data_IF_463975911657
#
_entry.id   IF_463975911657
#
_cell.length_a   1.000
_cell.length_b   1.000
_cell.length_c   1.000
_cell.angle_alpha   90.00
_cell.angle_beta   90.00
_cell.angle_gamma   90.00
#
_symmetry.space_group_name_H-M   'P 1'
#
loop_
_entity.id
_entity.type
_entity.pdbx_description
1 polymer ?
#
# COMPACT_ATOMS: atom_id res chain seq x y z
N UNK A 1 -2.82 -26.90 0.04
CA UNK A 1 -3.23 -26.21 0.18
C UNK A 1 -3.82 -25.79 1.54
N UNK A 2 -4.17 -24.47 1.95
CA UNK A 2 -4.70 -24.49 3.41
C UNK A 2 -5.90 -23.77 2.72
N UNK A 3 -7.00 -24.32 2.77
CA UNK A 3 -8.26 -23.76 1.84
C UNK A 3 -8.73 -22.53 3.30
N UNK A 4 -8.79 -21.24 2.82
CA UNK A 4 -9.24 -20.27 3.56
C UNK A 4 -10.96 -20.59 4.57
N UNK A 5 -10.92 -20.59 5.64
CA UNK A 5 -12.54 -20.95 6.37
C UNK A 5 -13.03 -20.04 6.01
N UNK A 6 -13.05 -18.69 5.31
CA UNK A 6 -14.21 -17.57 5.37
C UNK A 6 -14.40 -17.24 3.59
N UNK A 7 -15.40 -16.70 3.45
CA UNK A 7 -15.47 -16.26 1.53
C UNK A 7 -16.05 -14.80 1.96
N UNK A 8 -15.82 -14.28 0.74
CA UNK A 8 -16.19 -12.64 1.03
C UNK A 8 -17.63 -12.44 0.15
N UNK A 9 -18.48 -12.07 0.61
CA UNK A 9 -19.85 -11.57 0.02
C UNK A 9 -19.92 -10.22 -0.44
N UNK A 10 -20.08 -9.84 -1.47
CA UNK A 10 -20.18 -8.61 -2.21
C UNK A 10 -21.43 -7.85 -2.07
N UNK A 11 -21.83 -6.59 -1.59
CA UNK A 11 -22.86 -5.64 -1.59
C UNK A 11 -23.48 -5.63 -3.22
N UNK A 12 -24.72 -6.01 -3.62
CA UNK A 12 -25.75 -6.67 -4.18
C UNK A 12 -26.87 -7.18 -4.53
N UNK A 13 -27.69 -7.52 -5.32
CA UNK A 13 -28.50 -8.34 -5.72
C UNK A 13 -28.12 -9.63 -5.15
N UNK A 14 -29.25 -10.58 -5.44
CA UNK A 14 -28.70 -11.95 -4.83
C UNK A 14 -28.11 -13.04 -6.52
N UNK A 15 -28.31 -12.32 -7.36
CA UNK A 15 -27.82 -12.76 -8.65
C UNK A 15 -26.67 -12.44 -8.66
N UNK A 16 -26.17 -10.97 -8.60
CA UNK A 16 -24.93 -10.63 -8.96
C UNK A 16 -23.91 -11.46 -7.41
N UNK A 17 -24.73 -11.39 -6.31
CA UNK A 17 -23.19 -12.13 -5.32
C UNK A 17 -23.21 -13.87 -5.93
N UNK A 18 -23.89 -14.41 -6.49
CA UNK A 18 -24.33 -15.76 -6.91
C UNK A 18 -23.47 -16.04 -8.20
N UNK A 19 -23.52 -15.07 -9.03
CA UNK A 19 -22.33 -14.85 -10.15
C UNK A 19 -21.13 -14.97 -9.92
N UNK A 20 -20.55 -13.56 -8.89
CA UNK A 20 -19.45 -13.11 -8.44
C UNK A 20 -18.86 -14.46 -7.32
N UNK A 21 -19.35 -15.60 -6.62
CA UNK A 21 -18.91 -16.86 -6.22
C UNK A 21 -18.84 -17.64 -6.99
N UNK A 22 -19.64 -17.94 -8.16
CA UNK A 22 -19.28 -18.72 -9.44
C UNK A 22 -17.98 -18.38 -10.01
N UNK A 23 -17.93 -16.81 -10.34
CA UNK A 23 -16.52 -16.55 -11.19
C UNK A 23 -15.38 -16.79 -10.03
N UNK A 24 -15.71 -16.91 -8.67
CA UNK A 24 -14.89 -17.10 -7.62
C UNK A 24 -14.39 -18.85 -7.61
N UNK A 25 -14.59 -19.60 -8.30
CA UNK A 25 -14.76 -20.96 -8.80
C UNK A 25 -15.49 -21.64 -7.39
N UNK A 26 -16.27 -21.40 -6.81
CA UNK A 26 -17.30 -21.87 -5.75
C UNK A 26 -18.28 -22.60 -6.42
N UNK A 27 -18.56 -24.01 -6.23
CA UNK A 27 -19.53 -24.98 -6.93
C UNK A 27 -20.51 -24.34 -6.64
N UNK A 28 -21.18 -23.73 -7.50
CA UNK A 28 -22.45 -23.19 -7.32
C UNK A 28 -23.54 -23.06 -8.45
N UNK A 29 -24.67 -23.24 -9.27
CA UNK A 29 -25.18 -23.12 -10.24
C UNK A 29 -26.34 -21.52 -10.22
N UNK A 30 -25.55 -20.99 -11.07
CA UNK A 30 -26.20 -19.53 -11.01
C UNK A 30 -28.21 -19.32 -10.59
N UNK A 31 -28.72 -20.35 -11.77
CA UNK A 31 -29.70 -19.99 -11.65
C UNK A 31 -30.91 -21.04 -11.00
N UNK A 32 -30.34 -22.24 -9.82
CA UNK A 32 -30.55 -23.25 -9.31
C UNK A 32 -30.45 -22.45 -7.67
N UNK A 33 -29.15 -21.97 -7.27
CA UNK A 33 -28.89 -21.72 -5.90
C UNK A 33 -29.68 -19.99 -6.05
N UNK A 34 -29.80 -19.75 -6.62
CA UNK A 34 -30.27 -17.73 -6.89
C UNK A 34 -31.73 -18.18 -6.28
N UNK A 35 -32.66 -19.54 -6.60
CA UNK A 35 -33.60 -19.39 -6.01
C UNK A 35 -33.75 -19.91 -4.54
N UNK A 36 -32.64 -21.03 -4.28
CA UNK A 36 -32.48 -21.56 -2.98
C UNK A 36 -32.26 -20.27 -2.40
N UNK A 37 -31.56 -19.27 -2.46
CA UNK A 37 -31.23 -18.38 -1.42
C UNK A 37 -32.28 -17.20 -1.59
N UNK A 38 -33.48 -17.15 -2.43
CA UNK A 38 -34.48 -16.23 -2.10
C UNK A 38 -35.88 -17.01 -0.74
N UNK A 39 -35.23 -18.34 -0.41
CA UNK A 39 -36.22 -19.08 0.21
C UNK A 39 -35.13 -19.06 1.74
N UNK A 40 -33.86 -19.03 1.53
CA UNK A 40 -33.01 -19.19 2.68
C UNK A 40 -33.09 -18.01 3.55
N UNK A 41 -32.92 -16.84 2.26
CA UNK A 41 -32.56 -15.93 3.02
C UNK A 41 -31.37 -14.65 1.79
N UNK A 42 -31.49 -13.41 2.16
CA UNK A 42 -30.57 -12.57 1.20
C UNK A 42 -29.18 -12.77 1.88
N UNK A 43 -28.40 -13.01 1.17
CA UNK A 43 -26.50 -12.92 1.99
C UNK A 43 -26.11 -11.35 2.48
N UNK A 44 -25.31 -11.61 3.74
CA UNK A 44 -25.19 -10.14 4.19
C UNK A 44 -23.88 -10.14 3.84
N UNK A 45 -23.58 -8.44 3.04
CA UNK A 45 -22.30 -8.51 2.66
C UNK A 45 -21.59 -8.24 3.58
N UNK A 46 -19.82 -8.70 2.92
CA UNK A 46 -18.99 -8.77 4.20
C UNK A 46 -18.09 -10.19 4.24
N UNK A 47 -17.72 -10.76 5.23
CA UNK A 47 -17.07 -12.02 5.60
C UNK A 47 -17.79 -12.85 6.38
N UNK A 48 -17.88 -13.73 5.53
CA UNK A 48 -18.56 -15.06 6.17
C UNK A 48 -17.77 -16.14 6.84
N UNK A 49 -18.09 -17.14 7.94
CA UNK A 49 -17.36 -18.02 8.12
C UNK A 49 -17.96 -18.81 7.76
N UNK A 50 -17.03 -20.01 7.07
CA UNK A 50 -17.13 -21.34 6.20
C UNK A 50 -16.79 -22.62 6.80
N UNK A 51 -15.98 -22.90 8.16
CA UNK A 51 -15.40 -23.35 8.79
C UNK A 51 -15.54 -25.11 8.64
N UNK A 52 -16.33 -25.36 7.87
CA UNK A 52 -16.46 -26.89 7.52
C UNK A 52 -16.14 -27.55 6.16
N UNK A 53 -15.39 -28.52 6.40
CA UNK A 53 -15.33 -29.41 4.75
C UNK A 53 -15.11 -30.28 5.37
N UNK A 54 -16.50 -31.15 4.66
CA UNK A 54 -16.80 -31.13 3.60
C UNK A 54 -18.27 -30.27 3.80
N UNK A 55 -18.12 -28.83 3.21
CA UNK A 55 -19.57 -28.26 2.91
C UNK A 55 -20.79 -28.43 2.02
N UNK A 56 -22.04 -28.98 2.15
CA UNK A 56 -22.95 -29.13 1.52
C UNK A 56 -23.06 -27.99 0.87
N UNK A 57 -23.80 -27.75 -0.42
CA UNK A 57 -24.15 -26.71 -0.88
C UNK A 57 -25.12 -26.08 -0.40
N UNK A 58 -26.36 -26.97 0.38
CA UNK A 58 -27.05 -26.46 1.03
C UNK A 58 -26.47 -25.28 2.64
N UNK A 59 -25.86 -26.14 2.79
CA UNK A 59 -25.22 -25.55 4.23
C UNK A 59 -23.84 -24.39 3.57
N UNK A 60 -23.99 -24.22 2.39
CA UNK A 60 -23.17 -23.07 1.98
C UNK A 60 -23.72 -21.99 1.91
N UNK A 61 -24.95 -21.77 1.31
CA UNK A 61 -25.66 -21.20 1.29
C UNK A 61 -26.37 -20.67 2.30
N UNK A 62 -26.92 -21.48 3.46
CA UNK A 62 -27.23 -21.29 4.19
C UNK A 62 -26.00 -19.94 5.24
N UNK A 63 -24.82 -20.49 5.05
CA UNK A 63 -24.10 -19.97 5.88
C UNK A 63 -23.50 -18.28 5.33
N UNK A 64 -24.13 -18.07 4.00
CA UNK A 64 -23.78 -17.22 3.43
C UNK A 64 -24.88 -16.05 3.86
N UNK A 65 -25.86 -16.55 4.26
CA UNK A 65 -27.01 -15.68 4.86
C UNK A 65 -26.95 -15.45 6.02
N UNK A 66 -26.52 -16.58 7.10
CA UNK A 66 -26.48 -16.14 8.60
C UNK A 66 -25.12 -16.54 9.50
N UNK A 67 -24.12 -16.73 8.88
CA UNK A 67 -22.68 -16.59 9.00
C UNK A 67 -21.73 -15.02 8.93
N UNK A 68 -21.39 -14.56 10.13
CA UNK A 68 -20.27 -13.50 9.71
C UNK A 68 -19.01 -14.13 10.59
N UNK A 69 -17.79 -14.13 9.50
CA UNK A 69 -16.54 -14.32 10.13
C UNK A 69 -15.75 -12.81 11.48
N UNK A 70 -15.24 -13.71 12.37
CA UNK A 70 -14.58 -12.56 13.91
C UNK A 70 -13.67 -12.23 12.92
N UNK A 71 -13.52 -10.79 12.81
CA UNK A 71 -12.50 -9.45 12.28
C UNK A 71 -12.12 -9.23 13.43
N UNK A 72 -10.43 -9.32 13.17
CA UNK A 72 -9.11 -8.79 13.68
C UNK A 72 -9.10 -7.15 12.90
N UNK A 73 -8.32 -6.29 13.31
CA UNK A 73 -8.12 -4.88 13.29
C UNK A 73 -6.83 -5.08 12.75
N UNK A 74 -6.17 -4.85 11.63
CA UNK A 74 -4.66 -4.18 11.34
C UNK A 74 -4.63 -2.72 10.74
N UNK A 75 -3.76 -2.01 11.41
CA UNK A 75 -3.54 -0.65 10.62
C UNK A 75 -2.21 -0.64 10.26
N UNK A 76 -2.26 -0.34 8.75
CA UNK A 76 -1.17 -0.42 7.79
C UNK A 76 -1.26 1.31 7.74
N UNK A 77 -0.17 1.85 8.51
CA UNK A 77 0.37 3.15 9.04
C UNK A 77 1.33 3.75 7.18
N UNK A 78 1.27 5.03 7.07
CA UNK A 78 1.78 5.60 5.61
C UNK A 78 3.34 5.74 6.25
N UNK A 79 4.60 5.41 5.52
CA UNK A 79 5.58 5.22 5.68
C UNK A 79 6.13 4.33 6.03
N UNK A 80 5.53 2.61 6.39
CA UNK A 80 5.58 1.96 6.86
C UNK A 80 5.97 0.88 5.17
N UNK A 81 6.66 -0.31 5.70
CA UNK A 81 6.98 -0.88 4.18
C UNK A 81 5.91 -2.17 4.40
N UNK A 82 6.01 -3.34 3.12
CA UNK A 82 4.83 -3.89 3.18
C UNK A 82 5.64 -5.38 4.35
N UNK A 83 7.03 -5.19 4.24
CA UNK A 83 7.43 -6.45 4.82
C UNK A 83 6.72 -6.21 6.75
N UNK A 84 7.20 -5.39 6.91
CA UNK A 84 6.34 -4.78 8.52
C UNK A 84 5.13 -5.02 8.45
N UNK A 85 4.03 -4.01 7.65
CA UNK A 85 2.95 -4.76 7.63
C UNK A 85 2.66 -6.32 7.62
N UNK A 86 3.07 -7.47 6.36
CA UNK A 86 3.19 -8.91 6.74
C UNK A 86 3.73 -9.59 7.82
N UNK A 87 4.79 -8.73 8.65
CA UNK A 87 5.05 -9.55 9.85
C UNK A 87 4.27 -8.95 11.00
N UNK A 88 3.32 -8.08 10.96
CA UNK A 88 2.39 -7.61 11.78
C UNK A 88 1.26 -8.35 11.64
N UNK A 89 0.84 -8.88 10.44
CA UNK A 89 -0.27 -9.13 10.22
C UNK A 89 -0.29 -11.15 10.04
N UNK A 90 0.94 -11.74 9.82
CA UNK A 90 1.59 -13.04 10.55
C UNK A 90 1.27 -13.60 11.62
N UNK A 91 1.76 -12.36 12.90
CA UNK A 91 1.63 -12.35 14.06
C UNK A 91 0.23 -12.35 14.59
N UNK A 92 -0.61 -11.64 13.66
CA UNK A 92 -1.97 -11.41 14.62
C UNK A 92 -2.80 -12.45 13.82
N UNK A 93 -2.62 -13.19 12.93
CA UNK A 93 -3.56 -14.31 12.05
C UNK A 93 -2.93 -15.77 12.15
N UNK A 94 -1.46 -15.94 12.84
CA UNK A 94 -0.84 -17.41 12.76
C UNK A 94 -0.99 -17.21 11.40
N UNK A 95 -0.35 -16.65 10.52
CA UNK A 95 0.06 -16.77 8.68
C UNK A 95 1.53 -16.77 8.83
N UNK A 96 2.20 -17.84 7.95
CA UNK A 96 3.52 -17.73 7.59
C UNK A 96 3.73 -16.56 6.88
N UNK A 97 4.66 -15.55 7.27
CA UNK A 97 5.24 -14.27 6.55
C UNK A 97 5.99 -14.66 5.45
N UNK A 98 6.73 -15.79 5.24
CA UNK A 98 7.61 -15.94 3.85
C UNK A 98 5.81 -16.08 2.75
N UNK A 99 4.75 -17.70 3.32
CA UNK A 99 3.82 -17.38 2.38
C UNK A 99 3.69 -15.98 1.94
N UNK A 100 3.48 -15.23 2.62
CA UNK A 100 2.67 -13.93 2.50
C UNK A 100 3.54 -13.14 1.52
N UNK A 101 4.90 -12.99 1.79
CA UNK A 101 5.50 -12.68 0.48
C UNK A 101 5.99 -12.83 -0.54
N UNK A 102 5.88 -14.40 -0.65
CA UNK A 102 5.68 -15.40 -1.75
C UNK A 102 4.50 -14.88 -3.02
N UNK A 103 3.12 -15.05 -1.65
CA UNK A 103 1.75 -14.75 -2.47
C UNK A 103 1.83 -13.54 -3.10
N UNK A 104 2.62 -12.46 -2.56
CA UNK A 104 2.90 -11.10 -2.70
C UNK A 104 3.62 -10.63 -4.25
N UNK A 105 4.79 -11.43 -4.58
CA UNK A 105 5.93 -11.61 -5.28
C UNK A 105 4.93 -12.20 -6.79
N UNK A 106 4.67 -13.48 -5.98
CA UNK A 106 3.55 -14.06 -7.49
C UNK A 106 2.60 -12.97 -8.16
N UNK A 107 1.37 -12.04 -7.37
CA UNK A 107 0.80 -11.87 -7.71
C UNK A 107 0.75 -9.81 -8.43
N UNK A 108 1.91 -9.92 -8.12
CA UNK A 108 1.92 -8.35 -8.42
C UNK A 108 3.72 -8.22 -8.79
N UNK A 109 3.88 -7.14 -9.75
CA UNK A 109 5.18 -7.03 -10.01
C UNK A 109 5.92 -5.88 -8.88
N UNK A 110 5.03 -5.34 -8.58
CA UNK A 110 5.21 -4.19 -7.91
C UNK A 110 5.91 -4.34 -6.38
N UNK A 111 7.06 -4.03 -5.78
CA UNK A 111 7.86 -4.09 -4.86
C UNK A 111 7.80 -3.60 -3.58
N UNK A 112 7.29 -1.99 -3.71
CA UNK A 112 7.09 -1.82 -2.94
C UNK A 112 5.74 -0.88 -2.98
N UNK A 113 5.42 0.29 -2.22
CA UNK A 113 4.44 1.27 -2.57
C UNK A 113 3.43 0.79 -3.19
N UNK A 114 2.65 -0.39 -3.52
CA UNK A 114 1.60 -0.17 -3.84
C UNK A 114 0.11 -0.47 -2.94
N UNK A 115 0.61 -1.69 -2.28
CA UNK A 115 -0.26 -1.27 -1.16
C UNK A 115 -0.56 -0.24 -0.07
N UNK A 116 -2.02 0.03 0.30
CA UNK A 116 -2.37 1.51 0.76
C UNK A 116 -2.72 1.46 2.35
N UNK A 117 -1.86 2.31 2.72
CA UNK A 117 -1.95 2.56 4.07
C UNK A 117 -3.64 2.69 4.64
N UNK A 118 -4.16 1.79 5.16
CA UNK A 118 -5.37 2.38 5.75
C UNK A 118 -5.31 1.10 6.93
N UNK A 119 -6.89 1.63 7.65
CA UNK A 119 -7.13 0.11 8.39
C UNK A 119 -8.07 -0.91 8.10
N UNK A 120 -7.17 -2.02 7.67
CA UNK A 120 -8.12 -3.33 7.26
C UNK A 120 -8.89 -4.22 8.82
N UNK A 121 -10.02 -4.56 8.51
CA UNK A 121 -11.26 -5.62 8.83
C UNK A 121 -10.44 -6.53 8.53
N UNK A 122 -9.89 -7.59 8.95
CA UNK A 122 -9.51 -8.92 8.01
C UNK A 122 -10.21 -9.70 9.10
N UNK A 123 -10.73 -10.95 8.25
CA UNK A 123 -11.35 -11.87 9.00
C UNK A 123 -10.55 -12.96 9.54
N UNK A 124 -10.56 -13.76 10.60
CA UNK A 124 -9.94 -14.52 11.45
C UNK A 124 -9.80 -16.10 10.00
N UNK A 125 -9.13 -16.65 10.30
CA UNK A 125 -9.34 -17.93 9.45
C UNK A 125 -8.90 -17.91 7.62
N UNK A 126 -8.82 -16.60 7.13
CA UNK A 126 -8.30 -15.96 5.81
C UNK A 126 -7.00 -16.94 5.91
N UNK A 127 -6.60 -17.24 4.62
CA UNK A 127 -5.62 -17.78 3.75
C UNK A 127 -4.33 -16.74 3.18
N UNK A 128 -3.29 -17.28 3.30
CA UNK A 128 -2.30 -15.69 2.83
C UNK A 128 -2.46 -15.28 1.21
N UNK A 129 -3.01 -16.60 0.55
CA UNK A 129 -3.46 -16.01 -1.00
C UNK A 129 -4.73 -15.41 -0.92
N UNK A 130 -5.39 -15.69 -0.09
CA UNK A 130 -6.74 -15.01 -0.08
C UNK A 130 -6.53 -13.12 0.22
N UNK A 131 -5.72 -13.51 1.76
CA UNK A 131 -5.13 -12.13 2.20
C UNK A 131 -4.98 -11.19 1.38
N UNK A 132 -3.43 -11.46 1.04
CA UNK A 132 -2.91 -10.82 -0.22
C UNK A 132 -3.61 -10.19 -1.61
N UNK A 133 -4.54 -10.98 -2.26
CA UNK A 133 -5.30 -11.03 -3.27
C UNK A 133 -6.02 -10.07 -2.85
N UNK A 134 -7.16 -9.75 -1.71
CA UNK A 134 -7.68 -9.05 -1.27
C UNK A 134 -7.12 -7.33 -1.04
N UNK A 135 -5.87 -7.58 -0.44
CA UNK A 135 -5.26 -6.26 -0.42
C UNK A 135 -4.45 -5.54 -1.51
N UNK A 136 -4.14 -6.58 -2.87
CA UNK A 136 -3.64 -6.15 -3.97
C UNK A 136 -5.36 -5.57 -4.59
N UNK A 137 -6.05 -6.19 -4.92
CA UNK A 137 -7.64 -5.33 -5.50
C UNK A 137 -7.98 -4.42 -4.58
N UNK A 138 -8.05 -4.29 -3.36
CA UNK A 138 -8.60 -2.75 -2.67
C UNK A 138 -7.43 -2.03 -3.51
N UNK A 139 -6.09 -2.15 -3.47
CA UNK A 139 -4.85 -1.33 -4.41
C UNK A 139 -4.87 -0.80 -5.37
N UNK A 140 -5.26 -1.82 -6.24
CA UNK A 140 -5.44 -1.79 -7.49
C UNK A 140 -6.72 -0.84 -7.93
N UNK A 141 -7.79 -0.89 -7.64
CA UNK A 141 -9.09 -0.39 -7.26
C UNK A 141 -8.87 1.37 -7.53
N UNK A 142 -8.10 1.42 -5.99
CA UNK A 142 -7.75 2.95 -5.61
C UNK A 142 -6.81 3.60 -6.58
N UNK A 143 -5.78 2.63 -6.64
CA UNK A 143 -4.65 3.61 -7.62
C UNK A 143 -5.24 4.22 -9.34
N UNK A 144 -6.10 3.48 -9.59
CA UNK A 144 -7.21 3.36 -10.57
C UNK A 144 -8.02 4.52 -10.49
N UNK A 145 -8.53 4.40 -9.63
CA UNK A 145 -9.32 5.49 -9.35
C UNK A 145 -9.34 6.85 -9.11
N UNK A 146 -8.22 7.10 -8.30
CA UNK A 146 -7.26 8.30 -7.88
C UNK A 146 -6.86 8.95 -9.03
N UNK A 147 -5.82 8.04 -9.81
CA UNK A 147 -5.13 8.63 -11.55
C UNK A 147 -6.22 8.81 -12.26
N UNK A 148 -7.61 7.81 -12.62
CA UNK A 148 -8.52 7.88 -13.82
C UNK A 148 -8.94 9.88 -13.34
N UNK A 149 -9.21 10.13 -12.06
CA UNK A 149 -9.93 11.10 -11.76
C UNK A 149 -8.95 12.38 -12.06
N UNK A 150 -7.58 12.24 -12.13
CA UNK A 150 -7.04 13.16 -12.11
C UNK A 150 -6.26 13.43 -13.69
N UNK A 151 -5.69 12.35 -14.37
CA UNK A 151 -5.50 12.43 -15.59
C UNK A 151 -5.97 11.92 -16.95
N UNK A 152 -7.57 10.87 -16.31
CA UNK A 152 -8.66 10.50 -17.44
C UNK A 152 -8.47 8.96 -18.05
N UNK A 153 -7.20 8.71 -18.38
CA UNK A 153 -6.85 7.36 -18.59
C UNK A 153 -5.68 7.07 -18.22
N UNK A 154 -5.73 5.46 -17.25
CA UNK A 154 -4.71 5.07 -16.78
C UNK A 154 -3.56 4.63 -16.94
N UNK A 155 -2.02 5.35 -16.69
CA UNK A 155 -0.56 5.04 -17.43
C UNK A 155 -0.15 4.71 -16.20
N UNK A 156 0.58 3.74 -16.00
CA UNK A 156 1.18 2.55 -15.10
C UNK A 156 2.42 3.62 -14.60
N UNK A 157 2.91 3.49 -16.13
CA UNK A 157 4.70 3.68 -15.85
C UNK A 157 4.67 5.27 -15.12
N UNK A 158 3.90 6.16 -15.71
CA UNK A 158 3.45 7.44 -14.89
C UNK A 158 3.16 6.91 -13.43
N UNK A 159 2.16 6.65 -13.31
CA UNK A 159 1.91 6.39 -11.99
C UNK A 159 3.03 6.00 -11.14
N UNK A 160 3.77 4.94 -11.55
CA UNK A 160 4.75 4.55 -10.82
C UNK A 160 5.71 5.38 -10.46
N UNK A 161 6.32 6.39 -11.37
CA UNK A 161 6.99 7.16 -11.23
C UNK A 161 6.49 8.36 -10.10
N UNK A 162 4.93 8.57 -10.04
CA UNK A 162 4.32 9.63 -8.87
C UNK A 162 4.30 8.96 -7.18
N UNK A 163 4.18 7.18 -7.06
CA UNK A 163 4.55 6.66 -6.06
C UNK A 163 5.60 6.85 -5.51
N UNK A 164 6.85 6.32 -6.28
CA UNK A 164 8.30 6.77 -6.30
C UNK A 164 8.81 8.25 -5.64
N UNK A 165 7.92 8.90 -5.80
CA UNK A 165 7.99 10.55 -5.46
C UNK A 165 7.24 10.66 -4.31
N UNK A 166 6.06 9.95 -4.32
CA UNK A 166 5.26 10.14 -2.71
C UNK A 166 6.12 9.70 -1.83
N UNK A 167 6.73 8.34 -2.04
CA UNK A 167 7.38 7.85 -0.63
C UNK A 167 8.74 8.47 -0.31
N UNK A 168 9.39 8.87 -1.61
CA UNK A 168 10.29 10.01 -0.79
C UNK A 168 10.26 11.04 0.33
N UNK A 169 9.15 11.86 -0.37
CA UNK A 169 8.20 12.77 0.53
C UNK A 169 7.63 12.37 1.80
N UNK A 170 6.74 11.18 1.59
CA UNK A 170 6.56 10.53 2.82
C UNK A 170 7.66 10.24 3.79
N UNK A 171 8.64 9.90 3.48
CA UNK A 171 9.85 9.96 4.36
C UNK A 171 10.58 11.28 5.03
N UNK A 172 10.69 12.06 3.95
CA UNK A 172 11.27 12.87 4.62
C UNK A 172 10.48 14.45 4.86
N UNK A 173 9.02 14.22 4.38
CA UNK A 173 8.50 15.74 5.12
C UNK A 173 8.08 15.48 6.90
N UNK A 174 8.28 16.59 7.62
CA UNK A 174 7.65 16.53 8.98
C UNK A 174 6.53 16.50 9.47
N UNK A 175 5.67 17.01 8.29
CA UNK A 175 4.17 16.90 7.89
C UNK A 175 3.20 17.33 6.80
N UNK A 176 2.34 17.70 6.84
CA UNK A 176 1.50 17.27 5.05
C UNK A 176 1.55 18.82 4.94
N UNK A 177 2.05 19.84 5.29
CA UNK A 177 1.74 21.57 4.33
C UNK A 177 3.56 21.25 3.87
N UNK A 178 4.28 20.64 4.58
CA UNK A 178 5.86 20.43 3.71
C UNK A 178 6.06 19.54 2.37
N UNK A 179 4.74 18.76 2.26
CA UNK A 179 5.01 17.71 1.79
C UNK A 179 5.33 18.37 0.01
N UNK A 180 4.38 19.14 -0.12
CA UNK A 180 4.81 19.58 -1.52
C UNK A 180 5.88 20.61 -1.88
N UNK A 181 6.62 21.23 -0.63
CA UNK A 181 8.01 22.09 -0.70
C UNK A 181 9.11 21.13 -0.99
N UNK A 182 8.98 19.82 -0.18
CA UNK A 182 9.37 18.68 0.10
C UNK A 182 9.62 18.22 -1.81
N UNK A 183 8.60 17.97 -1.92
CA UNK A 183 8.20 17.41 -3.62
C UNK A 183 9.15 18.48 -4.55
N UNK A 184 8.55 20.10 -4.65
CA UNK A 184 9.70 21.14 -5.26
C UNK A 184 11.40 20.80 -5.31
N UNK A 185 11.81 20.43 -4.04
CA UNK A 185 13.24 20.20 -3.95
C UNK A 185 13.46 19.10 -4.66
N UNK A 186 12.67 17.90 -4.83
CA UNK A 186 13.49 16.52 -5.51
C UNK A 186 12.97 17.19 -6.75
N UNK A 187 11.82 17.36 -7.52
CA UNK A 187 11.49 17.84 -9.23
C UNK A 187 12.86 19.11 -9.31
N UNK A 188 13.32 20.71 -8.68
CA UNK A 188 14.11 20.47 -9.22
C UNK A 188 15.46 20.38 -9.09
N UNK A 189 16.26 19.64 -8.22
CA UNK A 189 17.44 18.46 -8.29
C UNK A 189 17.18 17.68 -9.30
N UNK A 190 16.47 16.95 -9.68
CA UNK A 190 15.98 16.53 -11.28
C UNK A 190 16.16 16.77 -11.87
N UNK A 191 15.64 18.07 -12.31
CA UNK A 191 15.64 19.03 -13.04
C UNK A 191 17.66 19.39 -13.60
N UNK A 192 18.27 19.67 -12.20
CA UNK A 192 19.44 19.88 -12.18
C UNK A 192 20.36 18.73 -12.78
N UNK A 193 20.06 17.74 -12.63
CA UNK A 193 20.98 16.78 -12.80
C UNK A 193 21.26 16.26 -11.51
N UNK A 194 20.62 16.69 -10.11
CA UNK A 194 21.69 16.62 -8.91
C UNK A 194 21.17 15.15 -8.73
N UNK A 195 21.74 15.04 -7.52
CA UNK A 195 21.95 13.67 -6.12
C UNK A 195 20.91 14.24 -5.24
N UNK A 196 19.74 13.37 -4.88
CA UNK A 196 18.64 13.66 -4.26
C UNK A 196 19.26 13.97 -3.01
N UNK A 197 20.07 12.99 -2.63
CA UNK A 197 20.70 12.76 -1.01
C UNK A 197 19.62 13.29 0.06
N UNK A 198 19.00 11.97 -0.20
CA UNK A 198 17.62 11.93 0.91
C UNK A 198 17.93 10.65 1.69
N UNK A 199 18.17 10.74 3.48
CA UNK A 199 17.66 9.57 4.28
C UNK A 199 17.14 8.80 3.76
N UNK A 200 15.74 9.35 3.66
CA UNK A 200 14.60 8.52 4.04
C UNK A 200 14.66 7.05 2.53
N UNK A 201 15.74 7.66 1.63
CA UNK A 201 15.25 6.45 0.38
C UNK A 201 16.15 5.51 1.12
N UNK A 202 17.28 5.32 1.80
CA UNK A 202 17.77 4.27 2.74
C UNK A 202 17.02 3.27 3.74
N UNK A 203 16.02 3.87 3.61
CA UNK A 203 14.64 3.28 4.81
C UNK A 203 13.76 2.28 4.06
N UNK A 204 14.28 1.56 3.24
CA UNK A 204 13.56 1.15 2.32
C UNK A 204 13.83 -0.26 2.84
N UNK A 205 12.37 -1.70 3.06
CA UNK A 205 12.22 -2.76 2.77
C UNK A 205 12.16 -3.22 4.67
N UNK A 206 13.24 -3.85 4.87
CA UNK A 206 13.52 -4.59 6.52
C UNK A 206 14.46 -3.26 6.95
N UNK A 207 14.63 -2.59 6.58
CA UNK A 207 15.55 -1.13 7.03
C UNK A 207 14.40 -0.34 7.03
N UNK A 208 13.46 -0.09 7.20
CA UNK A 208 12.84 0.83 7.36
C UNK A 208 12.87 2.04 8.83
N UNK A 209 13.02 1.20 10.11
CA UNK A 209 13.36 1.70 10.84
C UNK A 209 14.87 2.01 11.31
N UNK A 210 15.60 1.17 10.59
CA UNK A 210 17.37 1.57 10.91
C UNK A 210 17.90 2.98 11.05
N UNK A 211 18.35 3.29 11.55
CA UNK A 211 18.61 5.03 11.60
C UNK A 211 19.93 5.10 10.85
N UNK A 212 20.00 6.12 10.09
CA UNK A 212 20.60 6.27 8.96
C UNK A 212 21.70 7.06 9.71
N UNK A 213 22.88 6.40 9.33
CA UNK A 213 24.41 7.32 9.51
C UNK A 213 25.27 7.52 8.75
N UNK A 214 26.50 8.10 9.04
CA UNK A 214 27.68 8.51 7.59
C UNK A 214 28.10 6.96 7.10
N UNK A 215 28.11 6.18 7.76
CA UNK A 215 29.07 4.73 8.00
C UNK A 215 27.94 4.42 6.86
N UNK A 216 26.14 3.93 7.10
CA UNK A 216 25.51 3.42 5.89
C UNK A 216 25.59 3.70 4.72
N UNK A 217 25.39 5.49 4.68
CA UNK A 217 25.45 6.11 3.27
C UNK A 217 26.47 5.77 2.64
N UNK A 218 27.83 5.59 3.22
CA UNK A 218 29.00 5.27 2.49
C UNK A 218 28.96 3.79 1.97
N UNK A 219 28.35 3.09 2.48
CA UNK A 219 28.33 1.25 2.99
C UNK A 219 27.37 0.90 1.78
N UNK A 220 25.94 1.18 1.92
CA UNK A 220 25.23 0.94 0.99
C UNK A 220 25.36 1.24 -0.44
N UNK A 221 25.49 0.12 -1.50
CA UNK A 221 25.38 0.42 -2.70
C UNK A 221 24.46 0.49 -3.33
N UNK A 222 23.56 0.03 -2.76
CA UNK A 222 21.70 -0.15 -3.51
C UNK A 222 21.82 1.02 -3.98
N UNK A 223 20.78 0.46 -5.21
CA UNK A 223 20.00 1.98 -6.31
C UNK A 223 19.43 2.77 -5.33
N UNK A 224 18.92 2.22 -4.30
CA UNK A 224 18.01 2.87 -3.38
C UNK A 224 19.18 4.14 -2.82
N UNK A 225 19.98 4.40 -2.51
CA UNK A 225 21.34 5.19 -1.97
C UNK A 225 21.26 6.55 -3.23
N UNK A 226 20.49 7.74 -2.56
CA UNK A 226 20.47 8.66 -4.09
C UNK A 226 21.78 9.56 -3.08
N UNK A 227 22.49 9.38 -2.34
CA UNK A 227 23.61 10.27 -2.31
C UNK A 227 24.86 9.47 -3.19
N UNK A 228 24.77 8.15 -3.71
CA UNK A 228 25.50 7.39 -4.79
C UNK A 228 25.45 8.03 -6.13
N UNK A 229 23.62 7.75 -6.33
CA UNK A 229 23.70 7.60 -7.58
C UNK A 229 22.22 9.08 -8.00
N UNK A 230 22.73 9.44 -8.81
CA UNK A 230 21.51 9.92 -9.42
C UNK A 230 20.10 9.53 -10.10
N UNK A 231 19.43 10.55 -9.61
CA UNK A 231 17.92 10.11 -10.23
C UNK A 231 16.52 9.72 -9.12
N UNK A 232 15.46 8.96 -9.43
CA UNK A 232 14.69 8.45 -8.44
C UNK A 232 15.33 7.12 -8.00
N UNK A 233 15.24 6.32 -6.96
CA UNK A 233 14.97 4.39 -6.81
C UNK A 233 14.14 4.11 -7.74
N UNK A 234 15.06 2.81 -7.77
CA UNK A 234 14.31 2.12 -8.67
C UNK A 234 12.83 1.39 -8.45
N UNK A 235 11.94 1.92 -7.08
CA UNK A 235 11.14 1.47 -6.90
C UNK A 235 10.91 2.21 -5.13
N UNK A 236 9.12 2.63 -4.98
CA UNK A 236 9.04 3.43 -3.98
C UNK A 236 9.83 2.26 -2.70
N UNK A 237 10.27 3.39 -1.62
CA UNK A 237 10.95 3.20 -0.63
C UNK A 237 9.56 2.61 0.81
N UNK A 238 8.34 3.24 0.95
CA UNK A 238 7.62 2.96 1.64
C UNK A 238 6.26 2.48 1.02
N UNK A 239 5.05 2.53 1.82
CA UNK A 239 3.75 2.79 1.80
C UNK A 239 3.21 4.53 1.56
N UNK A 240 2.53 4.93 0.76
CA UNK A 240 2.42 6.32 0.42
C UNK A 240 0.79 6.56 1.01
N UNK A 241 1.03 7.97 2.02
CA UNK A 241 -0.58 8.50 2.00
C UNK A 241 -0.97 9.28 1.16
N UNK A 242 -2.29 9.60 0.74
CA UNK A 242 -2.94 10.15 -0.22
C UNK A 242 -2.67 11.95 -0.45
N UNK A 243 -1.88 12.58 0.85
CA UNK A 243 -1.16 13.91 0.58
C UNK A 243 0.14 13.68 -0.04
N UNK A 244 0.60 12.79 0.30
CA UNK A 244 2.27 12.61 -0.50
C UNK A 244 2.06 11.97 -2.01
N UNK A 245 1.50 11.69 -2.67
CA UNK A 245 0.97 11.23 -3.85
C UNK A 245 0.40 12.58 -4.14
N UNK A 246 -0.66 13.42 -3.99
CA UNK A 246 -1.32 14.50 -4.36
C UNK A 246 0.23 15.65 -4.37
N UNK A 247 0.79 15.63 -3.37
CA UNK A 247 2.45 16.62 -3.08
C UNK A 247 3.19 15.86 -4.54
N UNK A 248 3.27 14.69 -4.57
CA UNK A 248 4.65 14.61 -6.01
C UNK A 248 3.80 14.85 -7.38
N UNK A 249 2.40 14.67 -7.13
CA UNK A 249 1.58 15.17 -8.52
C UNK A 249 1.55 16.97 -9.16
N UNK A 250 1.58 17.21 -7.89
CA UNK A 250 1.22 18.83 -7.57
C UNK A 250 2.26 19.58 -6.85
N UNK A 251 3.59 19.66 -7.03
CA UNK A 251 4.54 20.30 -6.41
C UNK A 251 4.47 21.70 -6.35
N UNK A 252 4.64 22.35 -5.34
CA UNK A 252 4.67 23.82 -5.33
C UNK A 252 5.80 24.72 -6.10
N UNK A 253 5.60 25.34 -6.67
CA UNK A 253 6.65 26.12 -7.44
C UNK A 253 7.45 26.59 -7.12
N UNK A 254 8.57 26.74 -6.35
CA UNK A 254 9.75 26.85 -5.85
C UNK A 254 11.02 27.28 -6.57
N UNK A 255 12.05 27.60 -6.20
CA UNK A 255 13.54 27.20 -6.58
C UNK A 255 14.12 26.60 -5.65
N UNK A 256 13.92 26.16 -4.46
CA UNK A 256 14.37 25.73 -3.53
C UNK A 256 15.05 24.19 -3.90
N UNK A 257 16.63 24.06 -3.96
CA UNK A 257 17.31 22.85 -3.72
C UNK A 257 18.37 22.10 -2.71
N UNK A 258 17.55 22.62 -1.32
CA UNK A 258 17.90 22.08 0.23
C UNK A 258 16.75 22.45 1.06
N UNK A 259 16.90 21.54 2.12
CA UNK A 259 15.91 22.08 3.05
C UNK A 259 16.92 21.16 4.45
N UNK A 260 16.42 22.09 5.45
CA UNK A 260 17.14 20.64 6.66
C UNK A 260 16.28 21.31 8.09
N UNK A 261 16.08 20.58 8.92
CA UNK A 261 15.27 20.08 10.51
C UNK A 261 15.60 21.75 11.15
N UNK A 262 14.47 22.38 11.05
CA UNK A 262 14.99 23.48 12.50
C UNK A 262 14.66 22.79 13.87
N UNK A 263 15.10 23.86 14.90
CA UNK A 263 14.39 23.70 16.25
C UNK A 263 13.19 23.66 16.53
N UNK A 264 12.25 24.09 15.52
CA UNK A 264 10.55 23.58 15.72
C UNK A 264 10.04 22.38 15.22
N UNK A 265 10.79 21.78 14.73
CA UNK A 265 11.05 20.15 14.11
C UNK A 265 10.11 20.00 12.57
N UNK A 266 9.77 21.51 12.02
CA UNK A 266 9.59 21.58 10.66
C UNK A 266 11.08 21.83 9.67
N UNK A 267 10.80 22.11 8.57
CA UNK A 267 12.29 22.29 8.12
C UNK A 267 12.16 23.76 7.07
N UNK A 268 13.51 24.43 6.91
CA UNK A 268 13.35 25.50 6.07
C UNK A 268 14.30 25.44 5.20
N UNK A 269 13.78 25.67 4.31
CA UNK A 269 14.06 25.60 2.65
C UNK A 269 15.18 26.51 2.07
N UNK A 270 16.17 26.09 1.65
CA UNK A 270 17.04 27.28 0.62
C UNK A 270 17.50 26.85 -0.84
N UNK A 271 17.61 27.89 -1.46
CA UNK A 271 18.10 27.35 -3.06
C UNK A 271 19.41 27.78 -2.86
N UNK A 272 20.17 28.14 -2.31
CA UNK A 272 21.53 28.15 -2.53
C UNK A 272 22.38 26.93 -1.23
N UNK A 273 23.52 26.75 -1.40
CA UNK A 273 24.48 25.75 -1.18
C UNK A 273 24.95 26.51 0.75
N UNK A 274 25.42 27.54 0.10
CA UNK A 274 25.69 29.08 1.38
C UNK A 274 24.60 28.61 2.08
N UNK A 275 23.50 29.22 1.90
CA UNK A 275 21.90 29.55 2.39
C UNK A 275 21.50 28.29 3.73
N UNK A 276 22.17 27.16 2.91
CA UNK A 276 21.55 26.06 3.65
C UNK A 276 22.59 25.34 4.57
N UNK A 277 24.37 25.77 4.53
CA UNK A 277 24.62 26.00 5.68
C UNK A 277 24.33 26.58 7.12
N UNK A 278 24.44 28.09 6.33
CA UNK A 278 23.92 29.18 7.06
C UNK A 278 22.41 28.53 8.33
N UNK A 279 21.65 27.81 7.38
CA UNK A 279 20.29 27.19 8.15
C UNK A 279 20.84 26.17 9.46
N UNK A 280 21.68 25.42 8.99
CA UNK A 280 22.58 24.01 10.08
C UNK A 280 23.01 24.91 10.72
N UNK A 281 23.56 26.19 10.96
CA UNK A 281 24.19 26.44 12.53
C UNK A 281 23.24 27.47 13.17
N UNK A 282 21.82 27.63 12.96
CA UNK A 282 20.92 28.37 13.46
C UNK A 282 19.67 27.44 14.35
#
# INVERSE_FOLDING_TARGET
>A
MSSSSVAFVPQGSIGQIISYMVDKNFDLHEKVDKYLLYMIGKPQSGWVSINQSPLTRGDFLYKLSHSKAPLKVVTYIPGETKELLFVQIALAFDLSYEKLMQEYANATPYVEGFLIPDTYYIPVGISEKHLVHFLLANAKKYHKDVFEKIFGEFNEAKWQKFIVIASIIQKEAANTEEMSLVSSVIYNRLKKDMKLQMDGTLNYGQYSHIKITPQRIREDTSPYNTYMYKGLPPNPVCSVSKEAIFAAIFPKQTNYLYFVKNKNGTHTFSQTYEAHLENIKN
#
